data_IF_554273118760
#
_entry.id   IF_554273118760
#
_cell.length_a   1.000
_cell.length_b   1.000
_cell.length_c   1.000
_cell.angle_alpha   90.00
_cell.angle_beta   90.00
_cell.angle_gamma   90.00
#
_symmetry.space_group_name_H-M   'P 1'
#
loop_
_entity.id
_entity.type
_entity.pdbx_description
1 polymer ?
#
# COMPACT_ATOMS: atom_id res chain seq x y z
N UNK A 1 7.65 5.82 -3.71
CA UNK A 1 7.53 7.42 -3.67
C UNK A 1 6.90 8.05 -4.75
N UNK A 2 5.84 8.56 -5.04
CA UNK A 2 5.60 8.95 -5.86
C UNK A 2 5.92 10.01 -6.47
N UNK A 3 6.50 11.25 -5.58
CA UNK A 3 6.88 12.38 -5.94
C UNK A 3 8.01 12.03 -6.91
N UNK A 4 8.75 11.52 -6.91
CA UNK A 4 9.83 10.89 -8.01
C UNK A 4 9.17 11.13 -9.44
N UNK A 5 8.08 10.87 -9.37
CA UNK A 5 7.86 10.68 -10.64
C UNK A 5 8.03 12.14 -11.70
N UNK A 6 7.58 12.78 -11.20
CA UNK A 6 8.24 13.90 -11.87
C UNK A 6 9.32 14.21 -12.51
N UNK A 7 10.70 13.22 -12.26
CA UNK A 7 11.67 12.73 -12.17
C UNK A 7 12.16 12.08 -13.45
N UNK A 8 11.30 11.66 -13.46
CA UNK A 8 10.96 10.04 -14.01
C UNK A 8 10.23 10.60 -15.57
N UNK A 9 8.99 11.31 -14.89
CA UNK A 9 8.52 11.63 -16.68
C UNK A 9 9.29 12.66 -17.10
N UNK A 10 10.24 13.36 -16.24
CA UNK A 10 11.25 14.29 -17.54
C UNK A 10 12.53 13.33 -17.95
N UNK A 11 13.22 12.15 -17.39
CA UNK A 11 14.49 11.23 -18.22
C UNK A 11 15.01 11.48 -17.39
N UNK A 12 15.28 11.76 -15.91
CA UNK A 12 16.64 12.14 -14.66
C UNK A 12 16.61 11.07 -13.76
N UNK A 13 15.23 10.35 -13.70
CA UNK A 13 15.16 9.20 -12.75
C UNK A 13 14.57 8.22 -13.41
N UNK A 14 14.88 6.62 -13.10
CA UNK A 14 14.78 5.91 -13.33
C UNK A 14 13.17 5.07 -12.37
N UNK A 15 12.08 4.56 -13.01
CA UNK A 15 11.07 4.32 -12.08
C UNK A 15 11.10 3.40 -10.94
N UNK A 16 12.45 2.63 -11.25
CA UNK A 16 12.81 1.42 -10.27
C UNK A 16 13.42 2.48 -9.23
N UNK A 17 13.77 3.32 -9.27
CA UNK A 17 14.33 4.29 -8.49
C UNK A 17 13.57 4.97 -7.14
N UNK A 18 11.66 4.74 -7.37
CA UNK A 18 10.98 5.28 -6.68
C UNK A 18 10.13 4.14 -6.19
N UNK A 19 10.10 2.96 -6.37
CA UNK A 19 9.81 1.76 -5.60
C UNK A 19 10.92 0.99 -4.67
N UNK A 20 9.74 0.27 -3.30
CA UNK A 20 10.44 -0.54 -2.98
C UNK A 20 9.59 -1.50 -2.74
N UNK A 21 9.71 -2.79 -2.27
CA UNK A 21 8.92 -3.96 -1.91
C UNK A 21 8.05 -3.87 -0.47
N UNK A 22 6.83 -4.06 -0.54
CA UNK A 22 5.99 -3.78 0.71
C UNK A 22 6.83 -4.17 1.90
N UNK A 23 7.44 -5.50 1.90
CA UNK A 23 7.92 -6.12 2.89
C UNK A 23 9.27 -5.32 3.29
N UNK A 24 9.90 -5.12 2.70
CA UNK A 24 11.02 -3.80 2.98
C UNK A 24 10.90 -2.81 3.87
N UNK A 25 9.52 -2.23 3.71
CA UNK A 25 8.91 -1.25 4.27
C UNK A 25 7.85 -0.89 5.53
N UNK A 26 7.50 -1.96 5.45
CA UNK A 26 6.19 -2.72 6.90
C UNK A 26 7.26 -2.67 8.14
N UNK A 27 6.38 -2.04 9.14
CA UNK A 27 7.26 -2.51 10.44
C UNK A 27 7.38 -3.87 10.52
N UNK A 28 8.38 -4.31 11.59
CA UNK A 28 8.23 -5.45 12.00
C UNK A 28 7.31 -5.94 12.99
N UNK A 29 6.60 -5.60 13.99
CA UNK A 29 5.39 -5.73 14.60
C UNK A 29 4.18 -5.83 13.43
N UNK A 30 4.07 -5.68 12.35
CA UNK A 30 3.19 -5.45 11.80
C UNK A 30 2.71 -6.90 10.92
N UNK A 31 1.46 -6.94 11.10
CA UNK A 31 0.94 -7.81 9.78
C UNK A 31 0.24 -7.26 8.50
N UNK A 32 1.30 -7.82 7.72
CA UNK A 32 0.57 -7.43 6.58
C UNK A 32 -0.31 -8.79 5.75
N UNK A 33 -2.14 -7.91 6.06
CA UNK A 33 -3.42 -8.34 5.21
C UNK A 33 -2.79 -8.04 3.46
N UNK A 34 -2.53 -8.80 3.23
CA UNK A 34 -2.53 -8.58 1.07
C UNK A 34 -4.02 -8.72 0.57
N UNK A 35 -4.95 -8.08 1.03
CA UNK A 35 -5.91 -7.54 0.63
C UNK A 35 -6.77 -6.49 0.46
N UNK A 36 -8.14 -6.51 -0.13
CA UNK A 36 -8.52 -5.09 -0.78
C UNK A 36 -9.68 -4.56 0.59
N UNK A 37 -9.70 -4.13 1.24
CA UNK A 37 -10.68 -2.90 1.83
C UNK A 37 -11.94 -2.77 1.11
N UNK A 38 -13.27 -3.02 1.17
CA UNK A 38 -14.45 -2.80 0.68
C UNK A 38 -15.42 -2.26 1.39
N UNK A 39 -15.60 -2.64 2.13
CA UNK A 39 -16.50 -1.75 3.69
C UNK A 39 -15.71 -1.60 4.65
N UNK A 40 -16.16 -0.56 5.14
CA UNK A 40 -15.98 -0.18 6.64
C UNK A 40 -17.40 -0.21 7.32
N UNK A 41 -17.41 -0.64 8.44
CA UNK A 41 -18.06 -0.39 9.44
C UNK A 41 -18.00 -0.03 10.67
N UNK A 42 -17.64 1.65 10.78
CA UNK A 42 -17.44 2.34 12.27
C UNK A 42 -18.39 2.12 13.31
N UNK A 43 -19.30 1.18 13.32
CA UNK A 43 -20.46 1.01 14.50
C UNK A 43 -20.25 -0.01 15.47
N UNK A 44 -19.35 -1.26 14.62
CA UNK A 44 -18.61 -2.29 15.00
C UNK A 44 -17.56 -2.14 15.00
N UNK A 45 -16.47 -1.20 14.58
CA UNK A 45 -15.13 -1.26 14.51
C UNK A 45 -14.63 -2.31 13.61
N UNK A 46 -15.03 -2.36 12.58
CA UNK A 46 -14.62 -3.64 11.25
C UNK A 46 -14.42 -3.02 10.55
N UNK A 47 -13.56 -4.05 9.43
CA UNK A 47 -13.17 -3.99 8.04
C UNK A 47 -13.11 -5.16 7.54
N UNK A 48 -14.85 -4.86 6.18
CA UNK A 48 -14.83 -6.21 5.12
C UNK A 48 -13.68 -6.39 4.38
N UNK A 49 -13.33 -6.83 4.28
CA UNK A 49 -12.32 -7.50 2.74
C UNK A 49 -13.04 -7.56 1.23
N UNK A 50 -12.21 -8.24 0.44
CA UNK A 50 -12.83 -8.44 -0.71
C UNK A 50 -13.29 -9.55 -0.33
N UNK A 51 -12.71 -10.72 0.20
CA UNK A 51 -13.32 -11.83 0.37
C UNK A 51 -13.85 -12.57 1.47
N UNK A 52 -14.58 -11.47 2.29
CA UNK A 52 -15.30 -11.30 3.05
C UNK A 52 -14.74 -11.60 4.18
N UNK A 53 -13.42 -11.50 4.50
CA UNK A 53 -12.83 -11.71 6.02
C UNK A 53 -13.46 -10.15 6.69
N UNK A 54 -13.52 -10.63 7.69
CA UNK A 54 -13.58 -9.44 8.80
C UNK A 54 -12.48 -8.85 9.59
#
# INVERSE_FOLDING_TARGET
YQPLWTFVGAGLKTFDESAKTMKEVLPEDAEWIKNKATKVDPENNTVILQDGQQ
#
